data_IF_098980512525
#
_entry.id   IF_098980512525
#
_cell.length_a   1.000
_cell.length_b   1.000
_cell.length_c   1.000
_cell.angle_alpha   90.00
_cell.angle_beta   90.00
_cell.angle_gamma   90.00
#
_symmetry.space_group_name_H-M   'P 1'
#
loop_
_entity.id
_entity.type
_entity.pdbx_description
1 polymer ?
#
# COMPACT_ATOMS: atom_id res chain seq x y z
N UNK A 1 35.17 35.74 -29.00
CA UNK A 1 35.69 34.21 -28.46
C UNK A 1 37.18 34.69 -27.06
N UNK A 2 36.99 34.28 -26.07
CA UNK A 2 37.53 34.41 -25.03
C UNK A 2 38.20 33.16 -25.13
N UNK A 3 39.88 32.90 -25.60
CA UNK A 3 40.74 32.07 -25.44
C UNK A 3 40.80 31.61 -23.94
N UNK A 4 40.10 30.64 -23.49
CA UNK A 4 40.04 30.12 -22.35
C UNK A 4 41.66 29.22 -22.31
N UNK A 5 42.89 29.52 -21.27
CA UNK A 5 43.70 29.16 -21.09
C UNK A 5 43.45 27.52 -20.70
N UNK A 6 44.39 26.86 -20.80
CA UNK A 6 44.59 25.55 -20.43
C UNK A 6 44.96 25.52 -19.04
N UNK A 7 44.85 24.35 -18.19
CA UNK A 7 45.43 23.88 -16.86
C UNK A 7 47.02 23.76 -17.20
N UNK A 8 47.37 22.91 -18.08
CA UNK A 8 48.80 23.17 -18.79
C UNK A 8 49.46 24.19 -19.00
N UNK A 9 48.96 24.86 -19.86
CA UNK A 9 49.44 26.47 -20.27
C UNK A 9 49.41 27.72 -19.11
N UNK A 10 48.19 27.61 -18.20
CA UNK A 10 48.43 27.86 -16.76
C UNK A 10 49.32 27.83 -15.95
N UNK A 11 49.76 26.59 -16.01
CA UNK A 11 50.88 26.34 -14.82
C UNK A 11 52.17 26.59 -15.67
N UNK A 12 52.70 26.35 -16.81
CA UNK A 12 53.63 26.67 -17.94
C UNK A 12 53.70 28.34 -17.78
N UNK A 13 52.50 28.94 -17.85
CA UNK A 13 52.84 30.66 -17.55
C UNK A 13 53.15 30.85 -16.33
N UNK A 14 52.30 30.50 -14.94
CA UNK A 14 52.84 30.55 -13.59
C UNK A 14 54.33 30.21 -13.49
N UNK A 15 54.64 28.96 -13.90
CA UNK A 15 56.59 28.59 -13.42
C UNK A 15 57.26 29.77 -14.29
N UNK A 16 56.88 30.08 -15.59
CA UNK A 16 57.87 31.33 -16.29
C UNK A 16 57.73 32.50 -15.66
N UNK A 17 56.48 33.01 -15.18
CA UNK A 17 56.15 34.17 -13.89
C UNK A 17 57.18 34.01 -12.87
N UNK A 18 56.59 33.48 -11.84
CA UNK A 18 57.54 33.21 -11.37
C UNK A 18 59.65 32.61 -10.79
N UNK A 19 59.59 32.14 -12.49
CA UNK A 19 61.12 32.01 -12.66
C UNK A 19 61.60 33.52 -13.47
N UNK A 20 60.94 34.41 -13.68
CA UNK A 20 61.25 35.55 -14.32
C UNK A 20 62.33 36.77 -13.49
N UNK A 21 63.89 36.24 -13.93
CA UNK A 21 64.71 37.28 -13.52
C UNK A 21 65.03 38.37 -14.37
N UNK A 22 64.51 39.41 -13.70
CA UNK A 22 64.56 40.81 -14.09
C UNK A 22 66.04 41.14 -13.93
N UNK A 23 67.34 40.83 -13.56
CA UNK A 23 68.57 40.60 -13.82
C UNK A 23 68.98 40.29 -14.67
N UNK A 24 68.64 39.10 -14.99
CA UNK A 24 69.44 38.20 -16.09
C UNK A 24 68.63 39.02 -17.55
N UNK A 25 67.62 39.31 -17.26
CA UNK A 25 66.89 40.24 -18.65
C UNK A 25 67.87 41.13 -19.24
N UNK A 26 68.03 42.22 -18.20
CA UNK A 26 68.59 44.00 -17.83
C UNK A 26 70.01 43.01 -18.83
N UNK A 27 70.67 42.19 -18.37
CA UNK A 27 72.09 41.60 -19.01
C UNK A 27 71.65 41.08 -20.40
N UNK A 28 70.85 40.66 -20.55
CA UNK A 28 70.97 40.12 -22.24
C UNK A 28 70.63 41.05 -22.95
N UNK A 29 69.65 42.30 -22.51
CA UNK A 29 69.59 43.25 -23.82
C UNK A 29 70.49 44.14 -23.20
N UNK A 30 71.79 44.50 -22.85
CA UNK A 30 73.05 45.11 -22.88
C UNK A 30 73.83 44.36 -23.75
N UNK A 31 73.53 42.99 -23.69
CA UNK A 31 74.64 41.80 -24.35
C UNK A 31 74.19 42.17 -25.69
N UNK A 32 73.18 42.66 -26.42
CA UNK A 32 72.20 43.29 -27.58
C UNK A 32 72.53 44.39 -28.26
N UNK A 33 73.09 45.19 -27.25
CA UNK A 33 73.48 46.50 -27.93
C UNK A 33 71.97 47.62 -27.42
N UNK A 34 71.67 47.27 -26.28
CA UNK A 34 70.58 48.20 -25.19
C UNK A 34 71.45 48.55 -24.79
N UNK A 35 71.16 50.76 -24.57
CA UNK A 35 71.67 50.92 -23.58
C UNK A 35 71.63 50.81 -22.51
N UNK A 36 72.67 50.73 -21.01
CA UNK A 36 71.54 50.23 -19.74
C UNK A 36 70.61 51.01 -19.18
N UNK A 37 70.57 52.34 -19.28
CA UNK A 37 69.30 52.97 -18.84
C UNK A 37 67.74 52.61 -19.81
N UNK A 38 68.11 52.18 -20.87
CA UNK A 38 66.85 51.46 -21.14
C UNK A 38 66.99 50.07 -20.85
N UNK A 39 67.75 49.21 -20.81
CA UNK A 39 67.82 47.67 -20.40
C UNK A 39 67.05 47.52 -19.22
N UNK A 40 67.22 48.57 -18.12
CA UNK A 40 66.61 48.59 -16.59
C UNK A 40 65.47 49.39 -17.04
N UNK A 41 65.29 50.30 -17.21
CA UNK A 41 63.69 51.07 -17.12
C UNK A 41 62.88 49.93 -18.06
N UNK A 42 63.07 49.43 -19.20
CA UNK A 42 62.25 48.36 -19.55
C UNK A 42 61.78 47.34 -18.78
N UNK A 43 62.98 46.38 -17.98
CA UNK A 43 62.76 45.42 -16.81
C UNK A 43 62.14 45.34 -16.12
N UNK A 44 62.08 47.23 -15.43
CA UNK A 44 61.10 47.41 -13.91
C UNK A 44 59.83 47.56 -14.62
N UNK A 45 59.51 48.47 -15.73
CA UNK A 45 57.72 48.20 -15.95
C UNK A 45 57.63 46.90 -16.09
N UNK A 46 58.54 46.16 -17.09
CA UNK A 46 57.95 44.48 -16.82
C UNK A 46 57.84 44.08 -15.65
N UNK A 47 58.99 44.22 -14.77
CA UNK A 47 58.42 43.71 -13.52
C UNK A 47 57.02 44.24 -12.55
N UNK A 48 57.02 45.17 -12.86
CA UNK A 48 55.56 46.28 -12.22
C UNK A 48 54.24 45.38 -13.01
N UNK A 49 54.39 44.99 -14.46
CA UNK A 49 53.39 44.85 -15.07
C UNK A 49 53.05 43.13 -14.37
N UNK A 50 54.00 42.23 -14.31
CA UNK A 50 53.98 41.16 -13.69
C UNK A 50 53.43 41.14 -11.81
N UNK A 51 54.02 42.10 -11.42
CA UNK A 51 53.83 42.03 -10.30
C UNK A 51 51.63 42.81 -9.70
N UNK A 52 51.62 43.94 -10.46
CA UNK A 52 50.11 44.05 -10.35
C UNK A 52 49.16 42.71 -11.15
N UNK A 53 49.85 42.11 -12.17
CA UNK A 53 48.70 41.21 -12.59
C UNK A 53 48.91 39.84 -11.90
N UNK A 54 50.12 39.81 -10.97
CA UNK A 54 50.33 39.07 -9.84
C UNK A 54 49.29 38.79 -8.64
N UNK A 55 48.49 39.99 -8.46
CA UNK A 55 47.96 39.80 -6.98
C UNK A 55 46.36 39.63 -7.97
N UNK A 56 45.58 39.62 -9.31
CA UNK A 56 44.63 38.98 -9.51
C UNK A 56 44.69 37.72 -9.35
N UNK A 57 45.65 36.90 -9.23
CA UNK A 57 45.44 35.70 -9.58
C UNK A 57 45.13 34.74 -8.38
N UNK A 58 44.47 33.89 -8.80
CA UNK A 58 43.62 33.00 -7.48
C UNK A 58 45.01 32.23 -6.95
N UNK A 59 44.70 32.55 -5.66
CA UNK A 59 45.90 31.65 -4.51
C UNK A 59 45.42 30.08 -4.76
N UNK A 60 46.07 29.30 -4.49
CA UNK A 60 46.45 28.16 -3.60
C UNK A 60 45.36 27.78 -2.89
N UNK A 61 45.41 28.76 -1.89
CA UNK A 61 44.72 29.22 -0.67
C UNK A 61 43.40 29.63 -1.10
N UNK A 62 43.12 30.25 -1.77
CA UNK A 62 41.66 30.70 -2.28
C UNK A 62 41.06 29.28 -2.45
N UNK A 63 41.53 28.55 -3.61
CA UNK A 63 41.05 27.07 -3.96
C UNK A 63 41.29 26.11 -2.87
N UNK A 64 41.79 26.23 -2.18
CA UNK A 64 41.68 25.34 -1.22
C UNK A 64 40.42 25.52 0.02
N UNK A 65 40.44 27.15 -0.15
CA UNK A 65 39.04 27.37 1.06
C UNK A 65 37.92 27.42 -0.05
N UNK A 66 37.65 27.65 -1.15
CA UNK A 66 36.77 27.56 -1.34
C UNK A 66 36.24 25.91 -2.05
N UNK A 67 37.47 24.97 -1.86
CA UNK A 67 37.34 23.32 -2.30
C UNK A 67 36.98 23.47 -0.60
N UNK A 68 37.09 23.88 0.42
CA UNK A 68 36.82 23.17 2.01
C UNK A 68 35.21 24.12 2.41
N UNK A 69 34.91 25.15 1.74
CA UNK A 69 33.61 25.23 1.70
C UNK A 69 32.18 24.19 0.89
N UNK A 70 32.97 23.96 -0.31
CA UNK A 70 32.28 22.94 -0.95
C UNK A 70 31.89 21.68 -0.46
N UNK A 71 32.85 21.57 -0.01
CA UNK A 71 32.83 20.35 0.63
C UNK A 71 32.09 20.12 2.36
N UNK A 72 31.86 20.79 2.74
CA UNK A 72 31.52 21.57 4.24
C UNK A 72 29.76 21.49 3.89
N UNK A 73 29.28 22.54 2.54
CA UNK A 73 28.21 22.79 2.40
C UNK A 73 27.26 20.85 1.72
N UNK A 74 28.65 20.47 0.73
CA UNK A 74 28.14 18.94 0.67
C UNK A 74 27.78 18.17 1.33
N UNK A 75 28.74 17.99 2.81
CA UNK A 75 28.34 17.23 4.20
C UNK A 75 26.88 17.80 4.60
N UNK A 76 27.11 19.08 5.00
CA UNK A 76 25.47 19.75 5.59
C UNK A 76 24.22 19.25 4.39
N UNK A 77 24.14 19.41 3.31
CA UNK A 77 23.04 19.17 2.22
C UNK A 77 23.00 17.57 2.24
N UNK A 78 24.06 16.47 2.34
CA UNK A 78 23.79 14.96 2.39
C UNK A 78 22.70 15.01 3.80
N UNK A 79 23.39 15.53 5.17
CA UNK A 79 23.37 15.11 6.25
C UNK A 79 21.61 15.20 6.13
N UNK A 80 21.35 16.81 6.11
CA UNK A 80 19.74 17.35 6.00
C UNK A 80 19.07 16.13 4.83
N UNK A 81 19.47 15.58 3.92
CA UNK A 81 19.11 14.51 2.99
C UNK A 81 18.47 13.27 3.55
N UNK A 82 19.37 12.64 4.59
CA UNK A 82 19.35 11.45 5.47
C UNK A 82 18.03 11.75 6.38
N UNK A 83 18.56 12.67 6.59
CA UNK A 83 17.05 13.40 7.84
C UNK A 83 15.26 13.12 7.52
N UNK A 84 15.32 13.93 6.50
CA UNK A 84 14.77 13.65 5.22
C UNK A 84 13.89 12.52 4.76
N UNK A 85 15.48 11.38 4.41
CA UNK A 85 14.92 10.14 4.24
C UNK A 85 14.33 9.45 5.17
N UNK A 86 14.90 9.42 6.81
CA UNK A 86 14.63 8.87 7.78
C UNK A 86 13.52 9.07 8.28
N UNK A 87 13.03 11.01 7.84
CA UNK A 87 12.08 11.25 8.49
C UNK A 87 10.21 10.37 7.35
N UNK A 88 10.67 10.49 6.11
CA UNK A 88 9.75 9.72 5.06
C UNK A 88 9.45 8.40 5.41
N UNK A 89 10.37 7.64 6.10
CA UNK A 89 10.35 6.00 5.97
C UNK A 89 10.10 5.91 7.45
N UNK A 90 9.81 6.29 8.42
CA UNK A 90 9.37 6.53 9.79
C UNK A 90 7.66 6.68 9.34
N UNK A 91 6.90 7.98 8.71
CA UNK A 91 6.12 8.57 8.29
C UNK A 91 5.53 6.88 7.61
N UNK A 92 6.41 6.67 6.44
CA UNK A 92 5.35 5.69 5.72
C UNK A 92 4.92 4.10 6.68
N UNK A 93 5.62 3.88 7.74
CA UNK A 93 5.90 2.79 8.77
C UNK A 93 4.55 3.10 9.50
N UNK A 94 4.47 4.47 9.76
CA UNK A 94 3.33 4.66 10.48
C UNK A 94 1.80 4.80 9.66
N UNK A 95 1.89 4.82 8.43
CA UNK A 95 0.93 4.76 7.59
C UNK A 95 0.55 3.70 7.59
N UNK A 96 1.43 2.69 7.43
CA UNK A 96 1.22 1.03 6.94
C UNK A 96 0.76 0.55 8.53
N UNK A 97 0.73 0.95 9.38
CA UNK A 97 0.57 0.60 10.90
C UNK A 97 -0.86 0.64 10.84
N UNK A 98 -1.08 2.28 11.13
CA UNK A 98 -2.48 2.70 11.18
C UNK A 98 -3.71 2.01 9.61
N UNK A 99 -3.09 1.69 8.45
CA UNK A 99 -3.86 0.68 7.90
C UNK A 99 -3.92 -0.59 7.76
N UNK A 100 -2.82 -1.15 8.70
CA UNK A 100 -3.38 -2.49 9.10
C UNK A 100 -4.31 -3.05 10.31
N UNK A 101 -4.36 -1.74 11.27
CA UNK A 101 -4.79 -1.39 12.54
C UNK A 101 -6.71 -1.22 11.71
N UNK A 102 -6.51 -0.33 11.04
CA UNK A 102 -8.07 -0.01 9.97
C UNK A 102 -8.40 -1.77 9.21
N UNK A 103 -7.77 -2.12 8.95
CA UNK A 103 -8.20 -3.65 8.17
C UNK A 103 -8.48 -4.02 9.13
N UNK A 104 -8.09 -4.40 10.26
CA UNK A 104 -8.27 -5.65 10.87
C UNK A 104 -9.38 -5.32 12.04
N UNK A 105 -10.12 -3.86 12.08
CA UNK A 105 -11.29 -3.71 12.37
C UNK A 105 -12.17 -3.81 11.87
N UNK A 106 -11.72 -3.32 10.06
CA UNK A 106 -13.22 -3.82 9.22
C UNK A 106 -13.02 -5.62 9.60
N UNK A 107 -12.35 -6.26 8.91
CA UNK A 107 -12.35 -7.69 9.59
C UNK A 107 -13.18 -8.06 10.36
N UNK A 108 -13.22 -7.43 11.43
CA UNK A 108 -13.59 -7.81 13.01
C UNK A 108 -15.78 -7.55 12.76
N UNK A 109 -15.32 -6.29 12.24
CA UNK A 109 -16.89 -5.73 12.29
C UNK A 109 -17.59 -6.91 10.95
N UNK A 110 -16.87 -7.03 10.30
CA UNK A 110 -17.33 -8.47 9.03
C UNK A 110 -17.64 -9.80 9.46
N UNK A 111 -16.96 -9.83 10.70
CA UNK A 111 -17.09 -11.36 10.97
C UNK A 111 -18.20 -11.54 12.47
N UNK A 112 -18.29 -10.31 13.09
CA UNK A 112 -19.54 -10.12 13.76
C UNK A 112 -20.85 -9.91 13.17
N UNK A 113 -20.71 -8.94 12.08
CA UNK A 113 -22.01 -8.43 11.24
C UNK A 113 -22.46 -10.26 10.06
N UNK A 114 -21.55 -11.16 10.48
CA UNK A 114 -21.55 -12.16 9.51
C UNK A 114 -22.35 -13.37 10.64
N UNK A 115 -21.43 -13.28 11.65
CA UNK A 115 -22.21 -14.02 13.06
C UNK A 115 -23.52 -14.07 13.06
N UNK A 116 -24.10 -12.74 13.29
CA UNK A 116 -25.21 -12.13 13.63
C UNK A 116 -26.54 -12.98 12.34
N UNK A 117 -26.04 -12.64 10.78
CA UNK A 117 -26.87 -12.92 10.44
C UNK A 117 -26.97 -14.57 10.50
N UNK A 118 -25.89 -15.24 11.01
CA UNK A 118 -26.15 -16.79 10.78
C UNK A 118 -26.80 -16.97 11.83
N UNK A 119 -26.78 -16.36 13.09
CA UNK A 119 -27.90 -16.54 13.85
C UNK A 119 -29.09 -15.99 13.30
N UNK A 120 -29.60 -15.27 13.20
CA UNK A 120 -30.96 -14.80 12.76
C UNK A 120 -31.24 -16.10 11.75
N UNK A 121 -30.51 -16.49 10.43
CA UNK A 121 -30.84 -17.61 9.45
C UNK A 121 -31.42 -18.74 10.82
N UNK A 122 -30.30 -18.87 11.04
CA UNK A 122 -30.40 -20.26 12.33
C UNK A 122 -31.96 -20.29 13.11
N UNK A 123 -32.36 -19.46 13.70
CA UNK A 123 -33.45 -18.98 14.48
C UNK A 123 -34.94 -18.91 13.61
N UNK A 124 -34.45 -17.82 12.38
CA UNK A 124 -35.58 -17.99 11.19
C UNK A 124 -35.70 -19.98 10.96
N UNK A 125 -35.27 -20.54 10.64
CA UNK A 125 -35.29 -21.90 10.00
C UNK A 125 -35.60 -22.74 11.61
N UNK A 126 -35.66 -22.50 12.98
CA UNK A 126 -35.93 -23.02 13.58
C UNK A 126 -37.54 -22.89 14.06
N UNK A 127 -38.10 -21.99 13.56
CA UNK A 127 -39.58 -21.30 13.78
C UNK A 127 -40.20 -21.92 12.68
N UNK A 128 -39.56 -22.32 11.33
CA UNK A 128 -40.22 -22.41 10.02
C UNK A 128 -40.30 -24.34 10.43
N UNK A 129 -39.06 -25.29 11.22
CA UNK A 129 -39.49 -26.51 11.01
C UNK A 129 -40.52 -26.45 12.32
N UNK A 130 -40.74 -25.51 13.45
CA UNK A 130 -41.73 -25.42 14.51
C UNK A 130 -43.13 -25.81 14.29
N UNK A 131 -43.56 -24.21 13.07
CA UNK A 131 -44.67 -24.28 12.31
C UNK A 131 -44.77 -25.63 11.66
N UNK A 132 -43.63 -26.42 11.06
CA UNK A 132 -44.23 -27.02 9.77
C UNK A 132 -44.30 -28.60 10.46
N UNK A 133 -43.58 -28.68 11.59
CA UNK A 133 -44.07 -30.25 12.86
C UNK A 133 -45.63 -30.00 13.35
N UNK A 134 -46.08 -28.35 14.06
CA UNK A 134 -47.80 -28.36 14.24
C UNK A 134 -48.33 -28.65 13.49
N UNK A 135 -47.94 -28.16 12.16
CA UNK A 135 -48.82 -28.18 11.13
C UNK A 135 -48.85 -29.69 10.44
N UNK A 136 -48.20 -30.43 10.52
CA UNK A 136 -48.27 -31.82 9.95
C UNK A 136 -48.78 -32.66 11.19
N UNK A 137 -48.74 -32.07 12.99
CA UNK A 137 -49.54 -32.65 13.70
C UNK A 137 -50.97 -32.89 13.18
N UNK A 138 -51.42 -31.24 12.99
CA UNK A 138 -52.68 -30.98 13.20
C UNK A 138 -53.26 -31.87 12.02
N UNK A 139 -52.17 -31.94 10.78
CA UNK A 139 -53.10 -33.31 9.41
C UNK A 139 -52.69 -34.24 10.04
N UNK A 140 -52.00 -34.77 10.64
CA UNK A 140 -52.43 -36.36 11.28
C UNK A 140 -53.54 -36.61 11.92
N UNK A 141 -53.59 -35.53 13.20
CA UNK A 141 -55.17 -35.71 14.12
C UNK A 141 -56.56 -35.22 13.00
N UNK A 142 -56.45 -34.40 12.10
CA UNK A 142 -57.34 -34.29 11.39
C UNK A 142 -57.83 -35.65 10.40
N UNK A 143 -56.86 -36.53 9.96
CA UNK A 143 -56.60 -37.70 9.28
C UNK A 143 -57.28 -38.59 10.41
N UNK A 144 -56.55 -38.91 11.50
CA UNK A 144 -57.57 -40.12 12.41
C UNK A 144 -58.69 -39.71 12.94
N UNK A 145 -59.51 -38.09 13.17
CA UNK A 145 -61.04 -38.16 13.30
C UNK A 145 -61.39 -38.80 11.61
N UNK A 146 -61.08 -38.30 10.82
CA UNK A 146 -61.82 -38.66 9.49
C UNK A 146 -61.43 -40.37 9.06
N UNK A 147 -60.60 -41.33 9.81
CA UNK A 147 -60.63 -42.74 9.63
C UNK A 147 -61.07 -42.91 10.79
N UNK A 148 -61.94 -42.26 12.05
CA UNK A 148 -62.58 -42.93 13.03
C UNK A 148 -64.28 -42.95 12.75
N UNK A 149 -64.05 -41.53 12.01
CA UNK A 149 -65.51 -40.81 11.11
C UNK A 149 -66.27 -41.98 10.12
N UNK A 150 -64.95 -42.73 9.55
CA UNK A 150 -65.32 -43.71 8.14
C UNK A 150 -65.58 -44.93 9.07
N UNK A 151 -64.77 -45.26 10.20
CA UNK A 151 -65.08 -46.40 10.87
C UNK A 151 -66.76 -46.68 11.68
N UNK A 152 -66.49 -45.87 12.06
CA UNK A 152 -68.60 -45.84 12.33
C UNK A 152 -69.24 -45.77 11.27
N UNK A 153 -69.07 -45.23 10.52
CA UNK A 153 -70.14 -45.18 9.52
C UNK A 153 -70.18 -46.57 8.73
N UNK A 154 -69.21 -47.41 8.88
CA UNK A 154 -68.86 -48.41 8.35
C UNK A 154 -69.36 -49.38 9.21
N UNK A 155 -69.27 -49.67 10.49
CA UNK A 155 -69.65 -50.36 11.47
C UNK A 155 -71.07 -50.29 11.74
N UNK A 156 -71.32 -49.00 11.27
CA UNK A 156 -73.13 -48.73 11.32
C UNK A 156 -73.89 -49.35 9.99
N UNK A 157 -73.18 -49.18 8.86
CA UNK A 157 -73.86 -49.91 7.34
C UNK A 157 -73.95 -51.27 7.72
N UNK A 158 -72.79 -52.07 8.13
CA UNK A 158 -72.31 -53.25 8.37
C UNK A 158 -73.56 -53.55 9.42
N UNK A 159 -74.02 -53.27 10.22
CA UNK A 159 -75.16 -53.49 11.88
C UNK A 159 -76.54 -53.41 11.12
N UNK A 160 -76.57 -52.61 9.93
CA UNK A 160 -77.83 -52.50 9.36
C UNK A 160 -78.31 -53.83 8.64
N UNK A 161 -76.97 -53.79 7.46
CA UNK A 161 -76.89 -55.31 6.74
C UNK A 161 -77.46 -56.33 7.09
N UNK A 162 -76.72 -56.71 8.81
CA UNK A 162 -76.76 -57.61 9.23
C UNK A 162 -77.68 -58.00 9.63
N UNK A 163 -78.70 -56.83 10.27
CA UNK A 163 -80.07 -56.76 11.00
C UNK A 163 -81.32 -56.91 9.89
N UNK A 164 -80.72 -56.27 8.46
CA UNK A 164 -81.53 -56.83 7.52
C UNK A 164 -81.71 -57.94 7.39
N UNK A 165 -80.41 -58.77 6.97
CA UNK A 165 -80.78 -60.23 6.82
C UNK A 165 -81.05 -61.41 7.86
N UNK A 166 -80.82 -60.61 9.25
CA UNK A 166 -81.28 -61.83 10.03
C UNK A 166 -83.04 -61.61 10.19
N UNK A 167 -83.49 -60.12 9.99
CA UNK A 167 -85.14 -60.06 10.08
C UNK A 167 -85.27 -61.11 8.87
N UNK A 168 -84.54 -60.94 7.10
CA UNK A 168 -85.29 -61.91 6.69
C UNK A 168 -85.22 -63.24 6.89
N UNK A 169 -84.47 -63.47 7.16
CA UNK A 169 -84.13 -65.39 8.04
C UNK A 169 -85.20 -65.42 8.83
N UNK A 170 -85.46 -64.70 10.16
CA UNK A 170 -86.41 -64.89 11.09
C UNK A 170 -88.12 -64.68 10.54
N UNK A 171 -88.31 -64.16 8.98
CA UNK A 171 -89.33 -64.46 8.76
C UNK A 171 -89.76 -65.85 7.76
N UNK A 172 -88.61 -65.96 7.49
CA UNK A 172 -88.56 -67.09 6.15
C UNK A 172 -88.63 -68.46 6.73
N UNK A 173 -88.50 -68.78 8.12
CA UNK A 173 -88.02 -70.22 9.17
C UNK A 173 -89.54 -70.23 9.45
N UNK A 174 -90.89 -69.42 10.02
CA UNK A 174 -91.81 -70.01 10.22
C UNK A 174 -92.97 -70.12 9.08
N UNK A 175 -92.60 -70.02 7.76
CA UNK A 175 -92.93 -69.53 6.37
C UNK A 175 -92.63 -71.38 5.78
N UNK A 176 -91.29 -72.14 5.96
CA UNK A 176 -90.96 -72.86 5.36
C UNK A 176 -91.82 -74.30 6.93
N UNK A 177 -91.26 -74.05 7.99
CA UNK A 177 -92.16 -75.40 8.71
C UNK A 177 -93.50 -75.29 8.37
N UNK A 178 -94.51 -74.47 7.63
CA UNK A 178 -95.92 -74.63 6.54
C UNK A 178 -95.63 -75.70 5.30
N UNK A 179 -94.50 -75.95 5.04
CA UNK A 179 -94.37 -76.30 3.51
C UNK A 179 -93.80 -77.60 3.37
N UNK A 180 -93.63 -78.15 4.87
CA UNK A 180 -93.00 -79.54 5.18
C UNK A 180 -94.14 -79.68 6.43
#
# INVERSE_FOLDING_TARGET
MAHVLTLKELKELAMFITAFDTLKLVKRLIGIGVPQNQAEAGAEILAEIFNDNLQELVTKEDLQREISGLRKDTDVKHESLRKDMDAKHESLRKDMDAKHESLRKDMDTKHESLRKDMDAKHESLRKDMDINHETLRKDMHLMEERFDSKLEKFGLNLTIKHGLITAALLTAVPALSKLF
#
